data_IF_043525634752
#
_entry.id   IF_043525634752
#
_cell.length_a   1.000
_cell.length_b   1.000
_cell.length_c   1.000
_cell.angle_alpha   90.00
_cell.angle_beta   90.00
_cell.angle_gamma   90.00
#
_symmetry.space_group_name_H-M   'P 1'
#
loop_
_entity.id
_entity.type
_entity.pdbx_description
1 polymer ?
#
# COMPACT_ATOMS: atom_id res chain seq x y z
N UNK A 1 73.66 24.00 -11.84
CA UNK A 1 72.95 23.23 -10.84
C UNK A 1 71.42 23.80 -10.69
N UNK A 2 70.59 22.36 -10.62
CA UNK A 2 70.77 21.03 -11.05
C UNK A 2 69.56 20.60 -11.40
N UNK A 3 68.72 19.39 -11.72
CA UNK A 3 67.61 19.13 -12.39
C UNK A 3 67.40 18.51 -11.29
N UNK A 4 65.44 18.50 -11.11
CA UNK A 4 65.27 17.18 -10.52
C UNK A 4 63.51 17.31 -11.08
N UNK A 5 63.41 16.06 -12.22
CA UNK A 5 62.31 15.48 -12.55
C UNK A 5 61.45 14.87 -11.61
N UNK A 6 60.37 14.48 -11.33
CA UNK A 6 59.43 12.85 -11.08
C UNK A 6 58.01 13.47 -10.47
N UNK A 7 57.56 12.47 -11.22
CA UNK A 7 56.01 12.39 -10.89
C UNK A 7 54.92 13.21 -11.40
N UNK A 8 54.67 13.08 -12.68
CA UNK A 8 53.80 12.77 -13.54
C UNK A 8 53.23 11.21 -13.71
N UNK A 9 52.52 10.73 -13.20
CA UNK A 9 52.35 9.37 -13.67
C UNK A 9 51.22 8.60 -12.18
N UNK A 10 49.97 8.70 -12.53
CA UNK A 10 49.28 7.40 -11.61
C UNK A 10 47.82 7.99 -11.11
N UNK A 11 47.24 8.46 -11.95
CA UNK A 11 45.80 8.43 -11.96
C UNK A 11 44.95 7.88 -12.75
N UNK A 12 45.50 7.06 -13.11
CA UNK A 12 44.23 6.57 -14.67
C UNK A 12 44.40 5.31 -14.72
N UNK A 13 43.25 4.68 -13.74
CA UNK A 13 42.91 3.10 -14.48
C UNK A 13 42.00 3.12 -12.99
N UNK A 14 41.20 3.48 -12.21
CA UNK A 14 39.66 2.29 -11.61
C UNK A 14 38.61 2.47 -12.15
N UNK A 15 38.67 2.20 -13.29
CA UNK A 15 37.00 2.66 -14.20
C UNK A 15 37.16 1.57 -15.04
N UNK A 16 36.03 0.74 -14.74
CA UNK A 16 34.92 -0.28 -15.65
C UNK A 16 35.26 -1.78 -14.78
N UNK A 17 35.03 -1.67 -13.99
CA UNK A 17 34.34 -2.82 -13.46
C UNK A 17 33.58 -3.04 -12.65
N UNK A 18 32.51 -1.78 -12.88
CA UNK A 18 31.00 -1.55 -12.49
C UNK A 18 30.36 -2.98 -13.64
N UNK A 19 30.44 -4.11 -12.91
CA UNK A 19 29.57 -5.13 -13.85
C UNK A 19 28.20 -4.43 -13.39
N UNK A 20 27.36 -4.16 -14.67
CA UNK A 20 26.59 -4.11 -14.65
C UNK A 20 25.62 -4.84 -14.58
N UNK A 21 24.55 -4.81 -13.60
CA UNK A 21 23.54 -6.35 -13.54
C UNK A 21 22.97 -5.69 -14.14
N UNK A 22 22.38 -7.02 -15.53
CA UNK A 22 22.13 -7.62 -16.50
C UNK A 22 20.17 -6.87 -15.74
N UNK A 23 20.28 -5.95 -16.61
CA UNK A 23 18.62 -4.78 -16.29
C UNK A 23 17.46 -6.17 -16.91
N UNK A 24 16.78 -6.70 -15.09
CA UNK A 24 15.75 -7.02 -15.41
C UNK A 24 14.53 -6.97 -16.47
N UNK A 25 14.34 -7.59 -17.61
CA UNK A 25 13.64 -7.33 -18.61
C UNK A 25 12.58 -8.56 -18.76
N UNK A 26 11.68 -8.18 -18.83
CA UNK A 26 10.55 -9.69 -18.76
C UNK A 26 10.64 -10.33 -20.15
N UNK A 27 10.59 -11.39 -20.76
CA UNK A 27 10.30 -12.25 -21.79
C UNK A 27 9.26 -12.99 -22.04
N UNK A 28 8.54 -13.56 -20.95
CA UNK A 28 6.78 -13.85 -21.28
C UNK A 28 5.96 -13.46 -20.30
N UNK A 29 4.63 -13.40 -20.42
CA UNK A 29 3.59 -13.92 -19.56
C UNK A 29 2.92 -15.32 -19.74
N UNK A 30 2.45 -15.25 -18.32
CA UNK A 30 1.66 -16.89 -18.27
C UNK A 30 0.59 -16.65 -17.13
N UNK A 31 -0.66 -16.34 -17.66
CA UNK A 31 -2.02 -15.84 -16.98
C UNK A 31 -2.53 -17.35 -16.89
N UNK A 32 -3.10 -17.38 -15.32
CA UNK A 32 -3.81 -18.87 -15.31
C UNK A 32 -5.13 -18.39 -14.14
N UNK A 33 -6.13 -19.32 -14.10
CA UNK A 33 -7.24 -18.82 -13.16
C UNK A 33 -6.92 -19.14 -11.75
N UNK A 34 -6.91 -18.47 -10.89
CA UNK A 34 -7.02 -19.10 -9.74
C UNK A 34 -7.72 -19.66 -9.54
N UNK A 35 -8.98 -20.16 -9.89
CA UNK A 35 -10.21 -20.94 -9.08
C UNK A 35 -10.56 -20.28 -7.79
N UNK A 36 -10.42 -19.22 -7.42
CA UNK A 36 -10.71 -18.54 -6.46
C UNK A 36 -12.66 -17.57 -6.86
N UNK A 37 -13.16 -18.34 -5.52
CA UNK A 37 -14.51 -18.19 -5.73
C UNK A 37 -14.86 -16.79 -5.25
N UNK A 38 -15.38 -15.76 -6.51
CA UNK A 38 -15.66 -14.50 -5.91
C UNK A 38 -16.78 -14.20 -5.24
N UNK A 39 -16.67 -13.01 -4.54
CA UNK A 39 -17.93 -12.58 -3.29
C UNK A 39 -19.64 -12.63 -3.60
N UNK A 40 -19.43 -12.05 -4.83
CA UNK A 40 -21.10 -12.35 -5.84
C UNK A 40 -20.66 -12.56 -7.23
N UNK A 41 -21.69 -13.44 -7.67
CA UNK A 41 -21.69 -13.80 -9.18
C UNK A 41 -20.96 -12.83 -10.37
N UNK A 42 -19.79 -13.45 -10.91
CA UNK A 42 -19.54 -12.90 -11.97
C UNK A 42 -20.40 -12.41 -12.95
N UNK A 43 -20.32 -10.76 -13.61
CA UNK A 43 -20.41 -10.24 -14.52
C UNK A 43 -19.84 -10.45 -15.58
N UNK A 44 -20.51 -11.40 -16.11
CA UNK A 44 -19.65 -11.95 -17.49
C UNK A 44 -19.78 -10.40 -18.58
N UNK A 45 -20.78 -9.92 -18.82
CA UNK A 45 -20.83 -9.02 -19.57
C UNK A 45 -19.97 -7.66 -19.71
N UNK A 46 -19.00 -7.38 -18.73
CA UNK A 46 -17.94 -6.49 -18.46
C UNK A 46 -16.95 -7.20 -17.75
N UNK A 47 -16.88 -8.56 -17.31
CA UNK A 47 -15.59 -9.15 -16.54
C UNK A 47 -14.63 -9.37 -18.08
N UNK A 48 -13.35 -9.48 -17.55
CA UNK A 48 -12.51 -10.19 -18.98
C UNK A 48 -12.24 -11.63 -18.76
N UNK A 49 -12.57 -12.41 -19.30
CA UNK A 49 -11.59 -13.80 -19.46
C UNK A 49 -10.53 -14.24 -19.71
N UNK A 50 -9.94 -15.12 -19.73
CA UNK A 50 -8.36 -15.22 -19.74
C UNK A 50 -7.89 -14.76 -20.98
N UNK A 51 -8.19 -14.20 -22.35
CA UNK A 51 -8.06 -14.04 -23.49
C UNK A 51 -7.87 -12.58 -23.24
N UNK A 52 -9.15 -12.02 -22.41
CA UNK A 52 -8.85 -10.27 -22.09
C UNK A 52 -7.58 -10.26 -20.99
N UNK A 53 -7.29 -10.72 -20.49
CA UNK A 53 -6.59 -10.51 -19.53
C UNK A 53 -5.09 -10.97 -20.66
N UNK A 54 -5.00 -11.82 -20.66
CA UNK A 54 -4.00 -11.94 -21.96
C UNK A 54 -3.46 -10.40 -22.83
N UNK A 55 -4.68 -10.22 -23.11
CA UNK A 55 -4.73 -9.24 -24.63
C UNK A 55 -4.30 -7.82 -23.69
N UNK A 56 -4.26 -7.29 -22.24
CA UNK A 56 -4.24 -6.69 -21.84
C UNK A 56 -2.40 -6.77 -22.00
N UNK A 57 -2.21 -7.41 -20.95
CA UNK A 57 -0.41 -7.88 -20.65
C UNK A 57 0.12 -7.48 -21.78
N UNK A 58 -0.62 -8.03 -23.05
CA UNK A 58 0.42 -8.52 -24.38
C UNK A 58 0.24 -7.01 -24.80
N UNK A 59 -0.71 -6.09 -24.55
CA UNK A 59 -0.31 -4.80 -24.88
C UNK A 59 0.38 -3.77 -23.88
N UNK A 60 1.43 -4.08 -23.17
CA UNK A 60 1.64 -3.44 -21.93
C UNK A 60 3.35 -3.81 -21.99
N UNK A 61 3.29 -5.26 -22.94
CA UNK A 61 4.80 -5.53 -23.89
C UNK A 61 5.31 -4.58 -24.60
N UNK A 62 6.82 -4.72 -24.54
CA UNK A 62 7.59 -5.67 -23.82
C UNK A 62 7.48 -4.84 -21.87
N UNK A 63 7.97 -6.27 -21.12
CA UNK A 63 8.52 -5.72 -19.66
C UNK A 63 9.42 -5.19 -18.93
N UNK A 64 9.87 -3.74 -19.47
CA UNK A 64 11.08 -3.51 -19.37
C UNK A 64 10.75 -2.64 -17.81
N UNK A 65 10.48 -2.22 -17.11
CA UNK A 65 10.62 -1.76 -16.02
C UNK A 65 10.45 -2.26 -14.86
N UNK A 66 11.25 -3.21 -14.06
CA UNK A 66 11.52 -3.59 -12.72
C UNK A 66 11.94 -2.69 -11.91
N UNK A 67 11.35 -2.94 -10.48
CA UNK A 67 11.48 -1.93 -9.31
C UNK A 67 11.55 -2.84 -8.46
N UNK A 68 12.35 -2.33 -7.48
CA UNK A 68 12.41 -2.76 -6.15
C UNK A 68 11.75 -2.88 -5.41
N UNK A 69 11.71 -4.22 -4.83
CA UNK A 69 10.42 -4.76 -4.10
C UNK A 69 10.60 -4.23 -2.83
N UNK A 70 11.38 -3.50 -2.28
CA UNK A 70 11.97 -3.14 -0.63
C UNK A 70 12.43 -1.74 -1.07
N UNK A 71 12.73 -1.08 -2.10
CA UNK A 71 13.06 0.18 -2.34
C UNK A 71 11.87 1.03 -3.36
N UNK A 72 10.78 0.83 -3.52
CA UNK A 72 10.02 1.10 -4.00
C UNK A 72 8.58 1.71 -3.55
N UNK A 73 7.89 3.02 -3.83
CA UNK A 73 6.53 3.09 -3.68
C UNK A 73 5.33 2.21 -3.69
N UNK A 74 4.62 2.03 -3.14
CA UNK A 74 3.20 1.48 -3.10
C UNK A 74 2.16 1.70 -3.42
N UNK A 75 1.55 1.63 -4.66
CA UNK A 75 0.28 2.94 -4.98
C UNK A 75 -0.79 1.55 -5.07
N UNK A 76 -1.98 1.97 -4.58
CA UNK A 76 -3.25 1.76 -4.80
C UNK A 76 -3.22 0.21 -6.11
N UNK A 77 -4.12 -0.41 -5.59
CA UNK A 77 -4.31 -0.99 -7.02
C UNK A 77 -5.39 -0.75 -7.97
N UNK A 78 -5.86 0.24 -7.56
CA UNK A 78 -6.83 1.20 -8.61
C UNK A 78 -6.97 1.03 -9.46
N UNK A 79 -8.25 0.82 -10.53
CA UNK A 79 -7.79 0.14 -11.65
C UNK A 79 -7.38 1.39 -12.42
N UNK A 80 -7.76 3.20 -12.38
CA UNK A 80 -7.59 4.33 -12.52
C UNK A 80 -6.09 4.23 -12.84
N UNK A 81 -5.27 3.63 -12.31
CA UNK A 81 -3.62 3.73 -12.49
C UNK A 81 -3.17 3.90 -13.71
N UNK A 82 -2.66 4.91 -14.74
CA UNK A 82 -1.67 4.78 -15.78
C UNK A 82 -0.49 4.34 -16.18
N UNK A 83 0.28 4.67 -14.81
CA UNK A 83 1.69 4.54 -14.50
C UNK A 83 2.09 3.09 -13.88
N UNK A 84 3.26 2.84 -14.92
CA UNK A 84 3.54 1.35 -14.05
C UNK A 84 4.22 1.57 -12.84
N UNK A 85 3.75 0.85 -12.19
CA UNK A 85 3.51 1.09 -10.81
C UNK A 85 3.59 -0.45 -10.05
N UNK A 86 3.98 -0.20 -8.85
CA UNK A 86 3.77 -1.27 -8.05
C UNK A 86 2.65 -1.31 -7.14
N UNK A 87 1.19 -2.17 -7.20
CA UNK A 87 0.16 -1.71 -6.76
C UNK A 87 -0.23 -2.81 -5.09
N UNK A 88 -0.23 -2.69 -4.38
CA UNK A 88 -1.14 -3.46 -2.83
C UNK A 88 -2.26 -2.36 -2.62
N UNK A 89 -3.52 -3.16 -2.04
CA UNK A 89 -5.16 -2.57 -1.87
C UNK A 89 -4.56 -1.91 -0.50
N UNK A 90 -4.81 -0.09 -1.02
CA UNK A 90 -4.78 1.13 -1.00
C UNK A 90 -3.91 1.63 -0.68
N UNK A 91 -2.47 1.08 -1.67
CA UNK A 91 -1.31 1.66 -1.27
C UNK A 91 -0.07 1.60 0.47
N UNK A 92 1.03 2.27 0.08
CA UNK A 92 1.99 2.16 1.22
C UNK A 92 0.83 2.61 2.61
N UNK A 93 -0.18 3.94 2.55
CA UNK A 93 -0.79 4.31 3.50
C UNK A 93 -1.49 2.97 4.14
N UNK A 94 -2.18 2.44 3.43
CA UNK A 94 -3.05 0.96 3.71
C UNK A 94 -1.84 0.00 5.01
N UNK A 95 -1.07 -0.59 3.99
CA UNK A 95 0.08 -1.00 4.10
C UNK A 95 0.81 -0.68 6.02
N UNK A 96 0.89 0.88 5.81
CA UNK A 96 1.23 1.03 7.42
C UNK A 96 0.21 1.43 8.40
N UNK A 97 -0.89 1.68 7.98
CA UNK A 97 -2.03 1.29 8.87
C UNK A 97 -2.27 0.23 9.62
N UNK A 98 -1.88 -0.77 8.75
CA UNK A 98 -2.26 -2.20 9.15
C UNK A 98 -1.02 -2.89 10.14
N UNK A 99 0.35 -2.43 10.25
CA UNK A 99 1.12 -3.23 10.50
C UNK A 99 1.35 -1.61 12.17
N UNK A 100 0.74 -0.23 11.95
CA UNK A 100 0.43 0.59 13.28
C UNK A 100 0.09 -0.50 13.92
N UNK A 101 -1.24 -1.07 13.48
CA UNK A 101 -2.33 -1.84 14.38
C UNK A 101 -1.80 -2.49 14.96
N UNK A 102 -1.13 -3.73 14.33
CA UNK A 102 -0.53 -4.96 14.93
C UNK A 102 0.45 -4.32 16.36
N UNK A 103 1.31 -3.14 16.20
CA UNK A 103 2.12 -2.76 16.84
C UNK A 103 1.58 -2.26 17.95
N UNK A 104 0.39 -1.54 17.83
CA UNK A 104 -0.92 -1.36 19.31
C UNK A 104 -1.18 -2.87 19.82
N UNK A 105 -1.51 -3.64 19.11
CA UNK A 105 -1.83 -4.95 19.83
C UNK A 105 -1.13 -5.62 19.81
N UNK A 106 0.25 -5.98 19.58
CA UNK A 106 1.29 -6.45 20.33
C UNK A 106 1.90 -5.46 22.24
N UNK A 107 1.89 -4.61 21.61
CA UNK A 107 2.47 -3.37 22.69
C UNK A 107 1.33 -2.87 23.66
N UNK A 108 0.45 -3.54 23.56
CA UNK A 108 -1.05 -2.43 24.41
C UNK A 108 -0.89 -1.20 24.31
N UNK A 109 -0.16 -0.48 23.73
CA UNK A 109 0.15 1.38 23.52
C UNK A 109 -1.62 1.55 23.23
N UNK A 110 -2.20 2.62 24.03
CA UNK A 110 -3.48 2.97 23.74
C UNK A 110 -3.22 3.89 21.96
N UNK A 111 -3.94 3.78 21.31
CA UNK A 111 -4.33 4.78 19.86
C UNK A 111 -4.41 6.28 20.01
N UNK A 112 -3.58 6.94 19.87
CA UNK A 112 -4.26 8.22 19.91
C UNK A 112 -3.28 8.86 18.48
N UNK A 113 -4.11 9.86 17.65
CA UNK A 113 -3.74 10.81 16.96
C UNK A 113 -2.35 11.09 17.13
N UNK A 114 -1.50 11.44 18.15
CA UNK A 114 -0.21 11.88 18.19
C UNK A 114 0.85 10.81 17.69
N UNK A 115 0.79 9.36 17.97
CA UNK A 115 1.48 8.52 18.28
C UNK A 115 1.46 7.91 16.84
N UNK A 116 0.59 8.07 16.05
CA UNK A 116 0.13 7.58 14.64
C UNK A 116 0.72 8.89 14.02
N UNK A 117 0.89 9.55 14.30
CA UNK A 117 1.49 10.60 13.42
C UNK A 117 3.19 10.88 13.40
N UNK A 118 3.68 10.25 14.89
CA UNK A 118 4.58 10.33 14.96
C UNK A 118 5.21 9.04 14.28
N UNK A 119 4.44 7.75 14.46
CA UNK A 119 4.83 6.90 13.71
C UNK A 119 5.12 6.89 12.29
N UNK A 120 4.32 7.83 11.76
CA UNK A 120 4.19 8.32 10.34
C UNK A 120 5.46 8.96 9.96
N UNK A 121 5.56 10.40 11.12
CA UNK A 121 7.23 11.01 10.60
C UNK A 121 7.79 10.24 10.65
N UNK A 122 8.21 9.67 11.58
CA UNK A 122 9.28 8.41 11.81
C UNK A 122 9.98 7.57 10.51
N UNK A 123 8.59 7.25 9.93
CA UNK A 123 8.53 6.68 9.02
C UNK A 123 8.68 7.38 7.50
N UNK A 124 8.51 8.09 7.16
CA UNK A 124 8.85 9.17 6.73
C UNK A 124 10.00 9.60 6.28
N UNK A 125 10.60 10.32 7.47
CA UNK A 125 11.90 10.23 7.26
C UNK A 125 13.31 9.38 7.31
N UNK A 126 12.46 8.27 7.70
CA UNK A 126 13.80 7.03 7.40
C UNK A 126 13.60 6.42 5.88
N UNK A 127 12.06 5.97 5.39
CA UNK A 127 12.14 5.63 4.47
C UNK A 127 11.63 6.05 2.85
N UNK A 128 11.02 7.27 3.31
CA UNK A 128 10.93 8.33 2.20
C UNK A 128 11.67 9.38 1.36
N UNK A 129 11.77 9.18 0.22
CA UNK A 129 12.67 10.34 -0.30
C UNK A 129 11.90 10.97 -1.20
N UNK A 130 12.41 11.94 -2.39
CA UNK A 130 11.57 12.13 -3.83
C UNK A 130 11.86 11.00 -4.93
N UNK A 131 12.44 9.79 -4.76
CA UNK A 131 12.68 8.74 -5.86
C UNK A 131 11.78 7.72 -5.02
N UNK A 132 10.93 7.96 -4.15
CA UNK A 132 10.56 6.94 -3.20
C UNK A 132 9.56 7.28 -1.98
N UNK A 133 8.29 7.95 -2.80
CA UNK A 133 7.54 9.06 -1.90
C UNK A 133 6.55 7.88 -1.14
N UNK A 134 6.30 8.29 0.08
CA UNK A 134 5.21 7.94 0.86
C UNK A 134 3.85 8.41 0.10
N UNK A 135 2.76 7.44 -0.70
CA UNK A 135 1.47 7.20 -1.41
C UNK A 135 0.35 7.38 -0.42
N UNK A 136 -0.40 8.39 -1.04
CA UNK A 136 -1.68 8.37 -0.46
C UNK A 136 -2.42 8.84 -1.78
N UNK A 137 -3.98 8.17 -2.40
CA UNK A 137 -4.86 9.02 -2.80
C UNK A 137 -5.52 8.89 -2.67
N UNK A 138 -6.72 9.86 -3.34
CA UNK A 138 -8.17 10.37 -3.14
C UNK A 138 -8.75 10.27 -4.54
N UNK A 139 -10.48 10.48 -4.59
CA UNK A 139 -10.70 10.52 -6.41
C UNK A 139 -11.60 12.10 -5.99
N UNK A 140 -11.65 12.59 -7.72
CA UNK A 140 -12.39 13.83 -7.43
C UNK A 140 -13.88 13.71 -7.39
N UNK A 141 -14.16 13.12 -7.62
CA UNK A 141 -15.73 12.81 -6.82
C UNK A 141 -15.97 12.45 -5.60
N UNK A 142 -14.99 12.64 -4.63
CA UNK A 142 -15.00 12.33 -3.05
C UNK A 142 -14.58 13.48 -2.83
N UNK A 143 -13.89 14.41 -3.73
CA UNK A 143 -13.22 15.66 -3.08
C UNK A 143 -14.67 16.26 -2.94
N UNK A 144 -15.20 16.45 -4.23
CA UNK A 144 -16.33 16.88 -4.50
C UNK A 144 -17.42 16.83 -3.02
N UNK A 145 -17.52 15.38 -2.38
CA UNK A 145 -18.14 15.30 -1.33
C UNK A 145 -17.88 15.82 0.33
N UNK A 146 -16.05 15.68 0.14
CA UNK A 146 -15.51 16.68 0.83
C UNK A 146 -16.08 18.15 0.81
N UNK A 147 -15.99 18.75 -0.27
CA UNK A 147 -16.65 19.93 -0.28
C UNK A 147 -18.00 20.35 0.53
N UNK A 148 -18.65 19.61 -0.23
CA UNK A 148 -20.26 19.83 0.44
C UNK A 148 -20.20 19.32 2.19
N UNK A 149 -19.25 18.66 2.11
CA UNK A 149 -19.63 18.10 3.59
C UNK A 149 -18.77 19.64 4.49
N UNK A 150 -17.88 20.06 4.25
CA UNK A 150 -17.58 21.13 4.82
C UNK A 150 -18.12 22.67 5.02
N UNK A 151 -19.32 22.52 3.39
CA UNK A 151 -19.99 23.54 3.33
C UNK A 151 -20.87 23.38 4.58
N UNK A 152 -21.55 22.21 4.80
CA UNK A 152 -23.36 21.84 5.71
C UNK A 152 -21.84 22.29 7.32
N UNK A 153 -21.03 21.97 7.70
CA UNK A 153 -19.93 22.68 8.13
C UNK A 153 -19.81 23.95 8.64
N UNK A 154 -20.56 24.72 7.44
CA UNK A 154 -20.29 26.51 8.23
C UNK A 154 -19.15 26.95 6.97
N UNK A 155 -18.79 26.26 6.55
CA UNK A 155 -17.35 26.84 5.73
C UNK A 155 -18.05 27.35 4.96
N UNK A 156 -17.49 29.22 4.76
CA UNK A 156 -18.03 29.69 3.39
C UNK A 156 -17.09 30.56 3.04
N UNK A 157 -16.60 31.30 1.66
CA UNK A 157 -17.40 30.54 0.43
C UNK A 157 -17.72 29.09 0.42
N UNK A 158 -18.51 28.28 -0.18
CA UNK A 158 -17.84 26.53 -0.49
C UNK A 158 -16.93 26.36 -1.03
N UNK A 159 -16.08 25.55 -0.57
CA UNK A 159 -15.07 25.10 -1.23
C UNK A 159 -15.13 24.53 -2.81
N UNK A 160 -14.39 24.84 -4.00
CA UNK A 160 -14.50 24.38 -5.04
C UNK A 160 -13.54 23.66 -5.65
N UNK A 161 -12.13 23.92 -5.20
CA UNK A 161 -10.64 23.22 -5.26
C UNK A 161 -10.14 22.66 -4.05
N UNK A 162 -8.93 21.59 -4.31
CA UNK A 162 -9.02 21.42 -2.48
C UNK A 162 -7.31 22.40 -3.01
N UNK A 163 -7.53 22.66 -1.38
CA UNK A 163 -6.02 23.49 -1.42
C UNK A 163 -5.00 23.40 -1.29
N UNK A 164 -3.82 23.77 -2.28
CA UNK A 164 -2.36 23.15 -2.73
C UNK A 164 -1.93 23.29 -1.05
N UNK A 165 -2.55 24.23 0.09
CA UNK A 165 -1.29 24.61 1.42
C UNK A 165 -2.43 24.64 2.15
N UNK A 166 -2.33 24.27 3.50
CA UNK A 166 -2.90 24.42 4.41
C UNK A 166 -4.01 26.04 5.20
N UNK A 167 -4.90 25.54 5.45
CA UNK A 167 -5.52 26.56 5.76
C UNK A 167 -4.70 27.40 7.13
N UNK A 168 -5.11 28.85 7.04
CA UNK A 168 -4.02 29.20 8.37
C UNK A 168 -5.03 29.58 9.69
N UNK A 169 -6.30 29.33 9.20
CA UNK A 169 -7.19 29.57 9.64
C UNK A 169 -7.37 27.91 11.07
N UNK A 170 -6.96 27.80 11.93
CA UNK A 170 -6.96 26.47 12.65
C UNK A 170 -7.92 25.79 12.78
N UNK A 171 -9.04 26.40 13.27
CA UNK A 171 -10.33 25.98 13.24
C UNK A 171 -10.74 25.21 11.89
N UNK A 172 -10.74 26.13 10.92
CA UNK A 172 -10.97 25.58 9.40
C UNK A 172 -10.00 24.39 9.12
N UNK A 173 -8.99 24.58 9.63
CA UNK A 173 -7.53 23.48 8.95
C UNK A 173 -8.15 21.67 9.63
N UNK A 174 -8.63 22.11 11.00
CA UNK A 174 -9.31 21.02 11.62
C UNK A 174 -10.61 20.59 10.88
N UNK A 175 -11.85 21.18 10.75
CA UNK A 175 -12.73 21.07 9.81
C UNK A 175 -12.49 20.36 8.92
N UNK A 176 -11.27 20.53 7.85
CA UNK A 176 -10.99 19.84 6.91
C UNK A 176 -10.03 17.99 7.09
N UNK A 177 -9.09 18.41 8.30
CA UNK A 177 -8.85 16.58 8.69
C UNK A 177 -9.79 16.04 9.34
N UNK A 178 -10.64 16.32 9.92
CA UNK A 178 -11.92 15.65 9.99
C UNK A 178 -12.46 15.34 9.11
N UNK A 179 -12.88 15.99 8.05
CA UNK A 179 -14.04 15.98 6.76
C UNK A 179 -12.91 14.59 6.08
N UNK A 180 -11.78 14.94 5.66
CA UNK A 180 -11.02 14.14 5.18
C UNK A 180 -10.54 13.20 5.51
N UNK A 181 -11.00 12.81 7.20
CA UNK A 181 -10.47 11.30 7.74
C UNK A 181 -12.27 10.08 7.52
N UNK A 182 -12.91 11.12 6.94
CA UNK A 182 -14.05 10.00 7.15
C UNK A 182 -14.28 9.38 6.25
N UNK A 183 -14.32 8.05 6.29
CA UNK A 183 -14.42 6.74 5.16
C UNK A 183 -15.44 6.75 3.98
N UNK A 184 -16.70 7.52 4.51
CA UNK A 184 -17.44 7.54 3.09
C UNK A 184 -17.23 8.63 2.21
N UNK A 185 -16.25 9.45 2.68
CA UNK A 185 -15.32 10.94 2.14
C UNK A 185 -14.25 10.92 1.48
N UNK A 186 -13.85 8.93 1.46
CA UNK A 186 -12.34 8.72 1.03
C UNK A 186 -12.40 8.16 -0.57
N UNK A 187 -11.86 8.43 -1.72
CA UNK A 187 -11.13 8.06 -3.02
C UNK A 187 -10.92 7.00 -3.07
N UNK A 188 -10.07 6.57 -1.90
CA UNK A 188 -9.68 5.07 -1.91
C UNK A 188 -10.34 4.21 -1.83
N UNK A 189 -11.03 3.51 -2.13
CA UNK A 189 -11.74 2.00 -2.32
C UNK A 189 -11.56 1.23 -0.87
N UNK A 190 -10.07 0.59 -0.85
CA UNK A 190 -9.37 0.33 0.61
C UNK A 190 -9.70 0.83 1.81
N UNK A 191 -9.02 2.26 1.90
CA UNK A 191 -9.20 3.45 3.03
C UNK A 191 -10.48 3.53 3.07
N UNK A 192 -11.75 3.61 2.34
CA UNK A 192 -13.15 3.82 2.70
C UNK A 192 -13.54 2.51 3.81
N UNK A 193 -12.87 1.29 3.14
CA UNK A 193 -13.38 0.19 3.59
C UNK A 193 -13.03 -0.18 4.97
N UNK A 194 -11.82 0.15 5.11
CA UNK A 194 -11.06 0.07 6.24
C UNK A 194 -11.07 0.92 7.49
N UNK A 195 -12.24 1.97 7.29
CA UNK A 195 -13.15 3.25 7.67
C UNK A 195 -14.37 2.54 8.24
N UNK A 196 -15.16 2.42 7.17
CA UNK A 196 -15.87 2.36 7.37
C UNK A 196 -16.73 0.49 7.78
N UNK A 197 -15.88 0.00 6.90
CA UNK A 197 -16.06 -1.71 7.71
C UNK A 197 -15.02 -2.32 8.17
N UNK A 198 -14.76 -1.33 9.47
CA UNK A 198 -12.69 -2.02 10.25
C UNK A 198 -13.27 -2.98 11.19
N UNK A 199 -14.22 -3.57 11.15
CA UNK A 199 -14.09 -4.89 12.10
C UNK A 199 -14.10 -5.82 11.17
N UNK A 200 -14.56 -5.75 9.91
CA UNK A 200 -14.53 -7.09 9.00
C UNK A 200 -12.76 -7.34 8.01
N UNK A 201 -12.34 -6.15 8.44
CA UNK A 201 -10.91 -5.48 8.07
C UNK A 201 -9.93 -5.92 9.20
N UNK A 202 -10.24 -6.99 10.25
CA UNK A 202 -9.50 -6.84 11.31
C UNK A 202 -9.38 -6.02 12.68
N UNK A 203 -9.95 -4.84 12.55
CA UNK A 203 -9.84 -3.71 13.32
C UNK A 203 -10.70 -3.62 14.32
N UNK A 204 -10.20 -3.58 15.86
CA UNK A 204 -11.00 -3.13 16.60
C UNK A 204 -11.86 -1.77 16.85
N UNK A 205 -10.74 -0.97 15.99
CA UNK A 205 -11.83 0.42 15.95
C UNK A 205 -10.91 0.99 14.22
N UNK A 206 -12.12 2.08 14.01
CA UNK A 206 -11.39 2.89 12.53
C UNK A 206 -10.35 3.97 13.06
N UNK A 207 -10.14 4.40 14.28
CA UNK A 207 -9.09 5.16 14.61
C UNK A 207 -7.86 5.15 14.40
N UNK A 208 -7.22 3.90 13.78
CA UNK A 208 -5.71 4.39 13.06
C UNK A 208 -5.80 4.57 11.82
N UNK A 209 -7.15 4.17 10.69
CA UNK A 209 -6.48 5.15 9.29
C UNK A 209 -7.50 6.38 9.65
N UNK A 210 -8.37 6.77 10.64
CA UNK A 210 -8.53 8.01 10.60
C UNK A 210 -7.08 8.98 10.70
N UNK A 211 -6.32 8.44 11.84
CA UNK A 211 -5.49 9.18 12.76
C UNK A 211 -4.53 9.52 11.62
N UNK A 212 -4.20 7.92 10.73
CA UNK A 212 -3.04 8.37 9.50
C UNK A 212 -3.41 9.21 8.45
N UNK A 213 -5.05 9.31 8.39
CA UNK A 213 -5.14 9.83 7.16
C UNK A 213 -5.07 11.17 7.60
N UNK A 214 -5.59 11.78 8.81
CA UNK A 214 -5.33 13.41 9.54
C UNK A 214 -3.75 13.78 9.18
N UNK A 215 -2.44 12.48 9.98
CA UNK A 215 -1.00 12.54 10.45
C UNK A 215 -0.62 13.03 8.61
N UNK A 216 -1.02 12.34 7.87
CA UNK A 216 -0.55 12.60 6.06
C UNK A 216 -1.14 13.88 5.62
N UNK A 217 -1.92 14.14 6.02
CA UNK A 217 -2.03 15.99 5.50
C UNK A 217 -1.76 16.74 6.50
N UNK A 218 -1.46 16.56 7.95
CA UNK A 218 -0.55 17.22 8.76
C UNK A 218 0.69 17.07 7.93
N UNK A 219 1.35 16.25 7.58
CA UNK A 219 2.84 16.35 7.34
C UNK A 219 2.71 17.13 5.90
N UNK A 220 1.92 16.70 5.04
CA UNK A 220 2.09 17.24 3.60
C UNK A 220 1.80 18.48 3.35
N UNK A 221 0.60 18.99 4.16
CA UNK A 221 -0.03 20.05 3.52
C UNK A 221 0.71 21.52 4.06
N UNK A 222 1.33 21.52 5.42
CA UNK A 222 1.95 22.79 5.64
C UNK A 222 3.98 22.74 5.44
N UNK A 223 3.89 21.46 4.66
CA UNK A 223 5.19 21.48 3.95
C UNK A 223 5.30 22.19 2.64
N UNK A 224 6.13 23.06 2.65
CA UNK A 224 6.10 24.07 1.12
C UNK A 224 6.28 23.28 0.17
N UNK A 225 4.96 23.96 -1.07
CA UNK A 225 5.24 22.71 -2.13
C UNK A 225 6.93 22.99 -3.32
N UNK A 226 7.07 21.90 -3.84
CA UNK A 226 8.09 21.66 -4.33
C UNK A 226 9.71 21.75 -3.48
N UNK A 227 9.67 21.58 -2.33
CA UNK A 227 10.60 21.28 -1.44
C UNK A 227 10.73 19.58 -1.49
N UNK A 228 12.06 18.89 -1.75
CA UNK A 228 12.57 18.08 -1.71
C UNK A 228 11.72 17.38 -0.07
N UNK A 229 11.30 18.22 0.73
CA UNK A 229 10.63 17.55 2.15
C UNK A 229 9.14 17.20 1.55
N UNK A 230 8.42 17.60 0.94
CA UNK A 230 6.79 17.79 0.03
C UNK A 230 7.31 16.38 -0.90
N UNK A 231 7.93 16.54 -1.48
CA UNK A 231 8.73 15.29 -2.38
C UNK A 231 8.68 13.83 -1.82
N UNK A 232 8.82 13.85 -0.80
CA UNK A 232 8.87 12.61 0.34
C UNK A 232 7.10 12.11 0.46
N UNK A 233 6.46 12.97 0.03
CA UNK A 233 5.23 12.38 -0.04
C UNK A 233 4.06 12.80 -1.12
N UNK A 234 3.69 11.32 -1.56
CA UNK A 234 2.78 11.45 -3.00
C UNK A 234 1.08 11.68 -2.81
N UNK A 235 0.55 12.55 -2.80
CA UNK A 235 -0.70 12.68 -2.55
C UNK A 235 -1.31 12.83 -4.15
N UNK A 236 -1.70 12.21 -4.86
CA UNK A 236 -2.76 11.38 -6.33
C UNK A 236 -4.06 12.23 -5.93
N UNK A 237 -4.81 12.57 -6.81
CA UNK A 237 -6.33 12.98 -7.30
C UNK A 237 -6.47 12.02 -8.62
N UNK A 238 -7.14 10.61 -8.18
CA UNK A 238 -7.67 10.02 -9.53
C UNK A 238 -8.75 10.15 -10.15
N UNK A 239 -8.56 10.70 -11.51
CA UNK A 239 -9.89 10.75 -12.23
C UNK A 239 -10.83 9.67 -12.96
N UNK A 240 -11.98 9.81 -13.14
CA UNK A 240 -13.11 9.20 -13.81
C UNK A 240 -13.60 7.59 -12.94
N UNK A 241 -14.43 7.27 -13.83
CA UNK A 241 -14.88 6.01 -13.13
C UNK A 241 -13.58 4.88 -12.47
N UNK A 242 -14.04 4.21 -11.68
CA UNK A 242 -13.38 2.78 -11.42
C UNK A 242 -13.84 1.61 -12.07
N UNK A 243 -13.36 1.27 -13.31
CA UNK A 243 -14.03 0.29 -14.06
C UNK A 243 -13.51 -0.81 -14.31
N UNK A 244 -12.10 -1.11 -13.16
CA UNK A 244 -11.62 -2.54 -13.48
C UNK A 244 -12.54 -3.76 -14.19
N UNK A 245 -11.69 -4.24 -14.82
CA UNK A 245 -12.29 -5.95 -15.53
C UNK A 245 -11.83 -7.54 -14.82
N UNK A 246 -10.98 -7.02 -14.28
CA UNK A 246 -10.13 -8.57 -13.72
C UNK A 246 -9.43 -8.35 -12.46
N UNK A 247 -9.16 -9.10 -11.48
CA UNK A 247 -8.63 -8.80 -10.58
C UNK A 247 -6.91 -9.85 -11.04
N UNK A 248 -5.93 -9.04 -11.22
CA UNK A 248 -4.71 -10.15 -11.46
C UNK A 248 -4.03 -9.77 -10.09
N UNK A 249 -3.56 -11.26 -9.90
CA UNK A 249 -2.12 -11.21 -8.73
C UNK A 249 -1.05 -11.53 -9.40
N UNK A 250 0.35 -10.56 -9.34
CA UNK A 250 1.33 -10.47 -10.49
C UNK A 250 2.21 -10.79 -9.66
N UNK A 251 3.05 -12.11 -10.40
CA UNK A 251 4.50 -12.38 -9.61
C UNK A 251 5.38 -12.60 -10.78
N UNK A 252 6.44 -12.30 -10.07
CA UNK A 252 7.84 -12.25 -11.23
C UNK A 252 8.80 -13.59 -11.10
N UNK A 253 9.12 -14.06 -12.18
CA UNK A 253 10.67 -15.27 -11.94
C UNK A 253 11.85 -14.72 -12.62
N UNK A 254 12.98 -14.92 -12.01
CA UNK A 254 13.79 -14.58 -12.77
C UNK A 254 14.80 -13.07 -12.41
N UNK A 255 13.92 -12.33 -11.51
CA UNK A 255 14.88 -11.61 -11.15
C UNK A 255 14.28 -11.46 -9.70
N UNK A 256 15.18 -11.78 -8.70
CA UNK A 256 15.08 -11.96 -6.91
C UNK A 256 15.02 -10.15 -6.48
N UNK A 257 14.11 -9.93 -5.80
CA UNK A 257 13.94 -8.78 -4.96
C UNK A 257 13.37 -7.67 -5.90
N UNK A 258 12.83 -7.76 -7.06
CA UNK A 258 12.38 -6.83 -8.06
C UNK A 258 11.28 -7.69 -8.40
N UNK A 259 10.05 -6.51 -8.94
CA UNK A 259 8.94 -7.21 -9.53
C UNK A 259 8.79 -6.32 -10.52
N UNK A 260 7.91 -6.36 -12.08
CA UNK A 260 7.70 -5.66 -13.12
C UNK A 260 6.65 -4.85 -12.52
N UNK A 261 6.82 -3.42 -12.55
CA UNK A 261 5.94 -2.55 -12.57
C UNK A 261 5.08 -2.28 -13.69
N UNK A 262 3.55 -2.08 -13.36
CA UNK A 262 2.55 -2.47 -14.64
C UNK A 262 1.93 -1.38 -14.44
N UNK A 263 0.89 -0.77 -15.39
CA UNK A 263 -0.02 -0.13 -15.23
C UNK A 263 -1.82 -0.51 -15.51
N UNK A 264 -2.32 -0.35 -14.01
CA UNK A 264 -3.43 -0.57 -13.84
C UNK A 264 -4.38 -0.58 -14.64
N UNK A 265 -4.18 0.54 -16.09
CA UNK A 265 -5.25 0.71 -17.05
C UNK A 265 -3.88 1.31 -18.32
N UNK A 266 -4.17 0.52 -19.17
CA UNK A 266 -3.71 0.74 -20.64
C UNK A 266 -4.10 0.50 -21.82
N UNK A 267 -4.06 1.34 -23.00
CA UNK A 267 -5.27 1.06 -24.41
C UNK A 267 -6.69 0.96 -23.98
N UNK A 268 -7.04 1.45 -22.64
CA UNK A 268 -8.15 1.41 -22.77
C UNK A 268 -8.52 0.23 -21.66
N UNK A 269 -8.19 -1.00 -21.71
CA UNK A 269 -7.98 -1.68 -20.56
C UNK A 269 -7.61 -1.21 -19.19
N UNK A 270 -8.79 -1.47 -18.45
CA UNK A 270 -8.12 -1.52 -16.78
C UNK A 270 -8.60 -2.61 -15.64
N UNK A 271 -7.47 -3.22 -15.30
CA UNK A 271 -7.83 -3.83 -14.57
C UNK A 271 -6.80 -3.70 -12.79
N UNK A 272 -7.34 -4.90 -11.94
CA UNK A 272 -6.80 -4.31 -10.54
C UNK A 272 -5.76 -5.01 -10.43
N UNK A 273 -4.63 -4.22 -10.57
CA UNK A 273 -2.86 -5.12 -10.17
C UNK A 273 -2.26 -5.16 -8.71
N UNK A 274 -1.83 -6.88 -8.45
CA UNK A 274 -1.98 -6.81 -7.11
C UNK A 274 -0.51 -7.41 -7.04
N UNK A 275 0.49 -6.93 -6.28
CA UNK A 275 2.26 -7.45 -6.35
C UNK A 275 2.30 -8.29 -5.29
N UNK A 276 1.35 -9.45 -5.32
CA UNK A 276 1.44 -10.25 -3.36
C UNK A 276 2.81 -10.45 -3.00
N UNK A 277 4.23 -11.40 -4.10
CA UNK A 277 5.27 -11.38 -3.88
C UNK A 277 6.27 -9.78 -3.24
N UNK A 278 6.42 -9.02 -4.49
CA UNK A 278 6.53 -7.55 -3.58
C UNK A 278 6.18 -6.83 -2.53
N UNK A 279 5.23 -6.82 -2.19
CA UNK A 279 4.60 -6.41 -0.76
C UNK A 279 4.82 -7.23 0.22
N UNK A 280 5.03 -8.69 0.08
CA UNK A 280 5.36 -9.56 1.17
C UNK A 280 6.74 -9.66 1.77
N UNK A 281 7.41 -9.12 0.48
CA UNK A 281 9.05 -8.45 0.92
C UNK A 281 9.22 -7.37 1.22
N UNK A 282 8.52 -6.19 1.29
CA UNK A 282 8.12 -5.04 1.24
C UNK A 282 7.71 -5.27 3.06
N UNK A 283 7.13 -6.15 3.47
CA UNK A 283 6.80 -6.22 4.76
C UNK A 283 7.57 -7.09 5.85
N UNK A 284 8.19 -7.69 5.33
CA UNK A 284 9.19 -8.77 5.79
C UNK A 284 11.00 -7.83 5.82
N UNK A 285 10.92 -6.96 4.64
CA UNK A 285 11.93 -6.65 4.79
C UNK A 285 12.20 -4.90 5.01
N UNK A 286 11.06 -4.13 5.17
CA UNK A 286 10.84 -2.46 5.86
C UNK A 286 9.98 -2.41 6.42
N UNK A 287 8.52 -2.74 6.95
CA UNK A 287 7.65 -2.71 7.86
C UNK A 287 7.54 -3.76 8.71
N UNK A 288 8.42 -4.49 8.97
CA UNK A 288 8.87 -4.97 10.53
C UNK A 288 10.03 -4.52 10.99
N UNK A 289 11.07 -4.45 10.18
CA UNK A 289 12.44 -4.10 11.25
C UNK A 289 12.40 -2.56 11.65
N UNK A 290 11.54 -1.76 10.77
CA UNK A 290 10.90 -0.51 11.49
C UNK A 290 10.09 -0.53 12.35
N UNK A 291 9.42 -1.18 12.85
CA UNK A 291 8.71 -1.94 13.72
C UNK A 291 9.28 -2.11 15.31
N UNK A 292 9.90 -3.05 14.99
CA UNK A 292 10.63 -3.53 15.78
C UNK A 292 11.78 -2.65 16.43
N UNK A 293 12.57 -1.43 15.85
CA UNK A 293 13.14 -0.50 15.91
C UNK A 293 12.65 0.78 16.96
N UNK A 294 11.26 0.51 16.61
CA UNK A 294 10.63 2.17 16.69
C UNK A 294 10.21 1.53 18.21
N UNK A 295 9.73 0.40 18.51
CA UNK A 295 9.44 -0.22 19.23
C UNK A 295 10.95 -0.30 20.20
N UNK A 296 11.75 0.03 20.10
CA UNK A 296 13.22 -0.48 20.97
C UNK A 296 13.78 1.26 21.38
N UNK A 297 13.15 2.51 20.66
CA UNK A 297 12.80 3.55 20.77
C UNK A 297 12.32 3.97 22.02
N UNK A 298 11.07 3.29 22.00
CA UNK A 298 9.75 3.21 23.52
C UNK A 298 10.23 2.25 24.35
N UNK A 299 11.66 1.75 24.41
CA UNK A 299 11.92 1.06 25.67
C UNK A 299 10.84 -0.23 25.50
N UNK A 300 10.14 -0.28 24.56
CA UNK A 300 9.32 -1.75 24.16
C UNK A 300 9.97 -2.64 23.71
N UNK A 301 9.88 -3.90 24.18
CA UNK A 301 10.34 -5.08 23.17
C UNK A 301 9.00 -5.77 22.36
N UNK A 302 9.45 -6.56 20.88
CA UNK A 302 8.23 -6.51 20.32
C UNK A 302 9.25 -7.41 18.82
N UNK A 303 8.44 -8.78 19.34
CA UNK A 303 8.84 -10.37 18.23
C UNK A 303 8.81 -9.70 17.19
N UNK A 304 10.28 -9.50 16.41
CA UNK A 304 9.75 -10.01 14.81
C UNK A 304 9.38 -10.61 14.11
N UNK A 305 9.17 -11.86 13.80
CA UNK A 305 8.60 -12.90 13.85
C UNK A 305 7.31 -13.05 13.59
N UNK A 306 6.79 -12.89 15.16
CA UNK A 306 5.31 -12.49 15.52
C UNK A 306 4.93 -11.21 14.96
N UNK A 307 5.57 -10.16 14.84
CA UNK A 307 5.06 -8.92 14.49
C UNK A 307 4.45 -9.28 12.74
N UNK A 308 5.85 -10.27 11.98
CA UNK A 308 5.19 -10.13 10.70
C UNK A 308 4.41 -10.91 10.19
N UNK A 309 4.32 -12.08 11.41
CA UNK A 309 3.10 -13.18 11.06
C UNK A 309 1.60 -12.50 10.80
N UNK A 310 1.49 -11.37 12.17
CA UNK A 310 0.43 -10.83 12.14
C UNK A 310 0.08 -9.85 11.47
N UNK A 311 0.87 -9.20 11.07
CA UNK A 311 0.75 -8.05 9.83
C UNK A 311 0.45 -8.90 8.76
N UNK A 312 1.17 -10.32 8.09
CA UNK A 312 0.98 -11.18 6.95
C UNK A 312 -0.81 -11.48 7.35
N UNK A 313 -1.06 -11.84 8.26
CA UNK A 313 -2.43 -12.87 8.56
C UNK A 313 -3.59 -11.36 8.51
N UNK A 314 -3.32 -9.80 9.25
CA UNK A 314 -4.21 -9.15 9.16
C UNK A 314 -4.54 -8.33 7.61
N UNK A 315 -3.26 -8.22 6.75
CA UNK A 315 -3.30 -8.10 5.68
C UNK A 315 -3.73 -8.80 5.11
N UNK A 316 -3.75 -10.56 4.88
CA UNK A 316 -4.70 -11.57 3.91
C UNK A 316 -6.09 -10.91 4.78
N UNK A 317 -6.66 -10.66 5.55
CA UNK A 317 -7.56 -10.29 6.10
C UNK A 317 -8.52 -9.37 5.59
N UNK A 318 -7.81 -7.95 5.25
CA UNK A 318 -8.16 -7.23 5.00
C UNK A 318 -8.26 -6.76 2.72
N UNK A 319 -7.19 -7.90 2.34
CA UNK A 319 -7.88 -8.39 1.00
C UNK A 319 -8.74 -9.04 1.00
N UNK A 320 -8.68 -10.29 1.81
CA UNK A 320 -10.46 -10.99 1.78
C UNK A 320 -11.47 -9.98 1.77
N UNK A 321 -11.25 -9.28 2.71
CA UNK A 321 -12.53 -8.16 2.84
C UNK A 321 -12.52 -6.92 1.79
N UNK A 322 -11.83 -6.76 1.17
CA UNK A 322 -11.69 -5.89 -0.34
C UNK A 322 -12.68 -6.92 -1.85
N UNK A 323 -12.30 -7.62 -1.42
CA UNK A 323 -12.57 -8.75 -2.73
C UNK A 323 -13.86 -9.14 -2.41
N UNK A 324 -14.44 -8.95 -0.94
CA UNK A 324 -15.83 -9.13 -0.33
C UNK A 324 -16.60 -7.75 -0.77
N UNK A 325 -15.86 -6.60 -0.72
CA UNK A 325 -17.15 -5.41 -0.39
C UNK A 325 -16.60 -4.28 -1.26
N UNK A 326 -15.53 -4.78 -2.02
CA UNK A 326 -15.62 -3.16 -2.99
C UNK A 326 -16.07 -3.46 -4.33
N UNK A 327 -17.23 -2.93 -4.87
CA UNK A 327 -17.36 -3.16 -6.08
C UNK A 327 -16.42 -2.17 -7.12
N UNK A 328 -16.19 -2.41 -8.31
CA UNK A 328 -16.85 -3.66 -9.00
C UNK A 328 -16.00 -5.17 -8.44
N UNK A 329 -14.85 -5.15 -7.66
CA UNK A 329 -13.52 -6.31 -7.78
C UNK A 329 -13.89 -7.46 -7.08
N UNK A 330 -15.08 -6.86 -6.25
CA UNK A 330 -16.15 -8.22 -5.57
C UNK A 330 -16.93 -8.91 -6.40
N UNK A 331 -17.25 -8.78 -7.63
CA UNK A 331 -18.12 -9.86 -8.63
C UNK A 331 -17.05 -10.01 -10.55
N UNK A 332 -15.54 -9.69 -9.84
CA UNK A 332 -14.55 -10.21 -10.57
C UNK A 332 -13.62 -10.89 -10.95
N UNK A 333 -13.93 -12.19 -11.86
CA UNK A 333 -12.43 -12.90 -11.78
C UNK A 333 -11.48 -12.81 -11.52
N UNK A 334 -10.56 -13.21 -10.60
CA UNK A 334 -9.29 -13.39 -9.58
C UNK A 334 -8.64 -14.51 -11.01
N UNK A 335 -7.40 -13.77 -11.34
CA UNK A 335 -6.43 -14.28 -12.13
C UNK A 335 -4.63 -14.41 -11.84
N UNK A 336 -4.00 -15.49 -11.71
CA UNK A 336 -2.76 -15.67 -11.50
C UNK A 336 -1.86 -14.83 -12.61
N UNK A 337 -0.55 -14.02 -12.84
CA UNK A 337 -0.27 -13.83 -13.62
C UNK A 337 1.10 -13.98 -13.22
N UNK A 338 2.30 -14.42 -13.79
CA UNK A 338 3.66 -14.62 -13.77
C UNK A 338 4.24 -13.99 -14.60
N UNK A 339 5.02 -13.37 -14.48
CA UNK A 339 5.89 -12.20 -15.35
C UNK A 339 7.22 -13.21 -15.52
N UNK A 340 8.10 -13.66 -16.59
CA UNK A 340 9.21 -14.46 -16.25
C UNK A 340 9.62 -13.44 -17.20
N UNK A 341 11.09 -13.40 -16.07
CA UNK A 341 12.45 -12.54 -16.98
C UNK A 341 13.99 -12.86 -16.61
N UNK A 342 14.28 -12.84 -17.89
CA UNK A 342 16.22 -13.20 -17.89
C UNK A 342 16.48 -11.92 -17.13
N UNK A 343 16.85 -12.67 -15.97
CA UNK A 343 17.92 -12.28 -14.99
C UNK A 343 19.00 -12.99 -15.41
N UNK A 344 20.34 -12.37 -15.54
CA UNK A 344 21.26 -13.23 -15.86
C UNK A 344 21.46 -13.91 -14.49
N UNK A 345 21.43 -15.39 -14.60
CA UNK A 345 21.76 -16.68 -13.21
C UNK A 345 22.92 -16.36 -12.95
N UNK A 346 23.28 -15.54 -11.91
CA UNK A 346 24.18 -16.26 -10.43
C UNK A 346 24.10 -15.41 -8.85
N UNK A 347 23.96 -16.23 -7.82
CA UNK A 347 24.27 -17.75 -8.19
C UNK A 347 23.36 -18.20 -6.67
N UNK A 348 22.92 -19.39 -7.16
CA UNK A 348 21.63 -20.49 -6.09
C UNK A 348 22.05 -20.36 -4.57
N UNK A 349 21.45 -19.55 -4.11
CA UNK A 349 20.91 -18.98 -2.79
C UNK A 349 19.51 -20.29 -2.32
N UNK A 350 19.92 -21.11 -1.73
CA UNK A 350 19.30 -22.44 -1.27
C UNK A 350 17.56 -21.71 -1.06
N UNK A 351 17.21 -23.10 -1.89
CA UNK A 351 15.56 -22.93 -2.25
C UNK A 351 14.62 -22.29 -0.98
N UNK A 352 14.03 -21.07 -1.10
CA UNK A 352 12.95 -20.67 0.05
C UNK A 352 11.92 -21.84 -0.55
N UNK A 353 11.41 -21.97 0.76
CA UNK A 353 10.04 -22.89 0.83
C UNK A 353 9.44 -22.23 -0.10
N UNK A 354 8.42 -23.26 -0.79
CA UNK A 354 7.65 -22.48 -2.30
C UNK A 354 6.36 -22.46 -1.16
N UNK A 355 6.19 -21.12 -0.32
CA UNK A 355 5.37 -20.31 0.18
C UNK A 355 4.13 -20.41 -1.30
N UNK A 356 3.15 -21.69 -1.24
CA UNK A 356 1.66 -20.65 -2.23
C UNK A 356 1.16 -20.20 -1.26
N UNK A 357 0.82 -19.09 -3.05
CA UNK A 357 -0.80 -17.70 -1.86
C UNK A 357 -0.89 -18.50 -0.76
N UNK A 358 -1.22 -17.62 0.57
CA UNK A 358 -1.82 -18.35 1.11
C UNK A 358 -3.36 -18.37 1.11
N UNK A 359 -3.78 -19.62 1.50
CA UNK A 359 -4.95 -20.03 1.30
C UNK A 359 -5.95 -19.56 1.30
N UNK A 360 -6.91 -18.47 1.06
CA UNK A 360 -7.35 -17.38 0.79
C UNK A 360 -8.71 -18.36 0.83
N UNK A 361 -9.40 -19.50 0.78
CA UNK A 361 -9.91 -20.18 0.63
C UNK A 361 -10.95 -20.50 2.29
N UNK A 362 -9.94 -20.39 3.47
CA UNK A 362 -10.45 -20.64 4.57
C UNK A 362 -10.15 -19.33 6.06
N UNK A 363 -11.05 -18.72 6.18
CA UNK A 363 -10.62 -17.39 7.18
C UNK A 363 -11.51 -17.65 8.37
N UNK A 364 -11.53 -18.97 8.35
CA UNK A 364 -12.21 -19.49 10.02
C UNK A 364 -11.35 -20.47 11.05
N UNK A 365 -10.89 -19.27 11.48
CA UNK A 365 -9.75 -19.88 12.89
C UNK A 365 -10.57 -19.37 14.05
N UNK A 366 -12.00 -19.85 14.12
CA UNK A 366 -13.17 -19.37 15.14
C UNK A 366 -12.58 -19.90 16.37
N UNK A 367 -12.35 -18.32 17.07
CA UNK A 367 -12.30 -18.39 18.77
C UNK A 367 -12.50 -19.30 19.36
N UNK A 368 -12.08 -20.28 20.78
CA UNK A 368 -12.75 -20.47 21.68
C UNK A 368 -13.74 -19.73 22.31
N UNK A 369 -15.00 -20.17 22.83
CA UNK A 369 -15.51 -19.15 23.95
C UNK A 369 -15.32 -20.12 25.33
N UNK A 370 -14.34 -19.02 25.22
CA UNK A 370 -14.38 -18.85 27.36
C UNK A 370 -15.33 -18.47 28.12
N UNK A 371 -16.18 -19.02 28.39
CA UNK A 371 -17.16 -18.54 29.40
C UNK A 371 -16.34 -17.94 30.33
N UNK A 372 -16.17 -16.55 30.73
CA UNK A 372 -16.14 -16.02 32.27
C UNK A 372 -17.67 -15.25 32.53
N UNK A 373 -17.86 -15.43 33.61
CA UNK A 373 -19.02 -15.63 34.35
C UNK A 373 -18.87 -14.31 34.88
N UNK A 374 -19.53 -13.05 34.90
CA UNK A 374 -19.46 -12.10 35.73
C UNK A 374 -20.47 -12.07 35.95
N UNK A 375 -20.55 -11.67 37.91
CA UNK A 375 -21.55 -11.94 38.82
C UNK A 375 -21.52 -9.80 38.94
N UNK A 376 -23.71 -9.86 38.59
CA UNK A 376 -23.95 -9.16 39.16
C UNK A 376 -23.81 -8.51 40.42
N UNK A 377 -23.72 -7.26 40.88
CA UNK A 377 -23.90 -6.97 42.38
C UNK A 377 -25.35 -6.85 42.64
N UNK A 378 -25.70 -6.89 43.71
CA UNK A 378 -27.24 -6.97 43.61
C UNK A 378 -27.61 -5.60 44.67
N UNK A 379 -28.14 -5.42 43.45
CA UNK A 379 -29.11 -3.78 43.87
C UNK A 379 -29.83 -4.05 45.35
N UNK A 380 -28.97 -2.86 46.49
CA UNK A 380 -30.06 -2.92 47.60
C UNK A 380 -30.95 -1.50 48.01
N UNK A 381 -32.02 -1.28 47.85
CA UNK A 381 -32.43 0.24 48.79
C UNK A 381 -34.15 -0.66 48.97
N UNK A 382 -34.79 0.25 49.60
CA UNK A 382 -34.49 0.45 51.37
C UNK A 382 -35.45 -0.55 52.24
#
# INVERSE_FOLDING_TARGET
>A
MQRSTFLLAAVAAVLLLAGGAAACVGTGVTVKNTGMKTALPVNTSNAFDLDGVKQHFASIAPFDEFKSNVGSTFYCVDSRGEYNELGTPGGDIAELSGAITVFFNQTGTKVTDEIVRDILDAFVERHASPSRPFYYHTSDDKLRKVFNELESKGVKPKPTVFPETMPTDQKLADTWLEALSVGSLQGCGHMRLLIDQYKDFGLTSPEVPRALVRAFFSYWWPTPPHSTKRGRMKMTVVQGPLDGHAVAIVDSTGCPGMSPALPPSHGGSQLFIYHAQAVDDFRKSVLTPFFVEYAGLLKKQLDQTKFYNELKSLQAQQLAAVLKYLAPANALPIWSVTIAADGSDTPSEPEPSRNTAPNLANPAGRPSNSTSSYRLPASTKP
#
